data_IF_573120638713
#
_entry.id   IF_573120638713
#
_cell.length_a   1.000
_cell.length_b   1.000
_cell.length_c   1.000
_cell.angle_alpha   90.00
_cell.angle_beta   90.00
_cell.angle_gamma   90.00
#
_symmetry.space_group_name_H-M   'P 1'
#
loop_
_entity.id
_entity.type
_entity.pdbx_description
1 polymer ?
#
# COMPACT_ATOMS: atom_id res chain seq x y z
N UNK A 1 16.84 10.84 -19.33
CA UNK A 1 15.53 10.25 -20.33
C UNK A 1 15.28 9.09 -19.42
N UNK A 2 14.41 9.72 -18.80
CA UNK A 2 13.23 8.19 -17.55
C UNK A 2 12.31 7.75 -18.62
N UNK A 3 12.53 6.57 -18.31
CA UNK A 3 11.19 5.65 -18.29
C UNK A 3 10.74 4.82 -17.16
N UNK A 4 9.87 5.78 -16.50
CA UNK A 4 9.22 4.96 -15.54
C UNK A 4 8.17 4.07 -16.00
N UNK A 5 8.49 2.49 -15.55
CA UNK A 5 7.88 1.80 -15.64
C UNK A 5 6.21 1.39 -14.68
N UNK A 6 5.31 1.55 -15.14
CA UNK A 6 4.07 1.67 -14.18
C UNK A 6 3.59 -0.01 -14.42
N UNK A 7 3.16 -1.05 -13.21
CA UNK A 7 2.23 -1.84 -12.75
C UNK A 7 1.63 -2.13 -14.14
N UNK A 8 1.74 -3.16 -14.59
CA UNK A 8 1.75 -3.83 -16.06
C UNK A 8 0.28 -4.05 -16.33
N UNK A 9 -0.48 -3.83 -15.50
CA UNK A 9 -2.18 -3.73 -15.30
C UNK A 9 -2.93 -2.39 -15.52
N UNK A 10 -2.55 -1.51 -15.03
CA UNK A 10 -2.90 0.04 -14.77
C UNK A 10 -2.40 0.43 -16.21
N UNK A 11 -0.96 0.38 -16.52
CA UNK A 11 -0.78 0.77 -17.66
C UNK A 11 -1.33 0.03 -18.96
N UNK A 12 -1.94 -1.22 -19.36
CA UNK A 12 -2.41 -1.63 -20.04
C UNK A 12 -3.70 -0.97 -20.05
N UNK A 13 -4.79 -0.84 -19.09
CA UNK A 13 -5.83 -0.18 -19.17
C UNK A 13 -5.61 1.54 -19.42
N UNK A 14 -4.88 2.19 -19.05
CA UNK A 14 -4.49 3.27 -19.41
C UNK A 14 -3.72 3.40 -20.42
N UNK A 15 -3.66 2.54 -21.34
CA UNK A 15 -2.75 2.31 -22.96
C UNK A 15 -3.56 1.86 -23.76
N UNK A 16 -4.88 0.87 -23.20
CA UNK A 16 -6.41 1.07 -24.12
C UNK A 16 -7.33 1.98 -24.23
N UNK A 17 -7.41 2.51 -23.03
CA UNK A 17 -8.32 3.71 -22.51
C UNK A 17 -7.80 4.51 -23.81
N UNK A 18 -6.32 5.09 -23.65
CA UNK A 18 -5.57 5.59 -24.47
C UNK A 18 -5.75 5.90 -25.72
N UNK A 19 -5.72 4.89 -26.34
CA UNK A 19 -5.71 3.89 -27.80
C UNK A 19 -6.89 4.51 -28.51
N UNK A 20 -8.35 3.95 -27.68
CA UNK A 20 -9.46 4.22 -28.09
C UNK A 20 -10.19 6.15 -28.18
N UNK A 21 -8.88 6.71 -27.14
CA UNK A 21 -9.85 8.08 -27.44
C UNK A 21 -8.53 8.79 -28.68
N UNK A 22 -7.10 8.23 -28.79
CA UNK A 22 -6.15 8.86 -29.69
C UNK A 22 -7.08 8.34 -31.39
N UNK A 23 -7.72 7.72 -31.69
CA UNK A 23 -8.01 7.47 -33.01
C UNK A 23 -9.54 8.22 -33.79
N UNK A 24 -9.85 9.31 -32.80
CA UNK A 24 -10.74 10.18 -32.86
C UNK A 24 -10.11 11.55 -33.42
N UNK A 25 -8.91 11.67 -32.78
CA UNK A 25 -8.10 12.65 -33.36
C UNK A 25 -6.74 13.46 -33.80
N UNK A 26 -6.69 12.36 -34.90
CA UNK A 26 -5.64 12.06 -36.17
C UNK A 26 -5.06 13.15 -37.05
N UNK A 27 -5.58 14.12 -36.79
CA UNK A 27 -5.90 15.57 -37.66
C UNK A 27 -5.71 16.66 -36.41
N UNK A 28 -4.86 17.12 -35.99
CA UNK A 28 -3.75 18.22 -35.59
C UNK A 28 -2.48 17.87 -35.01
N UNK A 29 -1.14 17.85 -35.57
CA UNK A 29 -0.04 17.25 -34.70
C UNK A 29 0.54 19.06 -34.14
N UNK A 30 1.27 19.21 -32.82
CA UNK A 30 1.73 20.17 -32.62
C UNK A 30 1.53 21.29 -32.27
N UNK A 31 1.50 21.11 -30.62
CA UNK A 31 1.83 22.19 -29.55
C UNK A 31 1.41 21.89 -28.47
N UNK A 32 0.28 21.10 -28.33
CA UNK A 32 -0.97 21.03 -26.97
C UNK A 32 -0.75 20.56 -25.79
N UNK A 33 0.28 18.82 -26.13
CA UNK A 33 0.65 18.40 -24.59
C UNK A 33 0.99 18.65 -23.41
N UNK A 34 1.24 19.90 -23.37
CA UNK A 34 1.75 20.36 -21.72
C UNK A 34 0.97 20.84 -21.11
N UNK A 35 -0.39 21.39 -21.64
CA UNK A 35 -1.99 22.31 -21.31
C UNK A 35 -2.89 21.19 -20.66
N UNK A 36 -3.09 19.99 -21.49
CA UNK A 36 -4.10 19.57 -20.68
C UNK A 36 -4.09 18.26 -19.86
N UNK A 37 -2.55 18.57 -19.39
CA UNK A 37 -2.55 17.35 -18.05
C UNK A 37 -2.61 18.36 -16.60
N UNK A 38 -2.32 20.01 -16.85
CA UNK A 38 -2.45 20.98 -15.88
C UNK A 38 -4.16 21.22 -15.81
N UNK A 39 -4.61 21.37 -17.10
CA UNK A 39 -6.22 21.88 -17.49
C UNK A 39 -6.99 20.27 -16.60
N UNK A 40 -6.28 19.38 -16.25
CA UNK A 40 -7.49 17.79 -15.93
C UNK A 40 -7.40 18.03 -14.28
N UNK A 41 -6.25 18.45 -14.13
CA UNK A 41 -5.70 18.80 -12.48
C UNK A 41 -6.62 19.85 -12.00
N UNK A 42 -6.47 20.67 -12.23
CA UNK A 42 -6.87 21.81 -11.71
C UNK A 42 -8.82 22.15 -12.12
N UNK A 43 -9.00 21.13 -12.85
CA UNK A 43 -10.74 20.96 -12.43
C UNK A 43 -11.21 19.48 -11.18
N UNK A 44 -10.08 19.26 -10.88
CA UNK A 44 -10.22 18.27 -10.08
C UNK A 44 -9.86 19.65 -8.25
N UNK A 45 -10.69 20.66 -8.38
CA UNK A 45 -10.89 21.38 -7.50
C UNK A 45 -12.07 21.33 -6.69
N UNK A 46 -12.75 19.84 -6.42
CA UNK A 46 -13.50 19.74 -5.85
C UNK A 46 -13.76 18.39 -4.72
N UNK A 47 -12.18 18.55 -4.34
CA UNK A 47 -12.14 17.64 -3.32
C UNK A 47 -12.58 18.22 -1.53
N UNK A 48 -14.23 18.11 -1.73
CA UNK A 48 -15.03 18.48 -0.76
C UNK A 48 -13.82 19.32 0.48
N UNK A 49 -14.56 20.19 0.65
CA UNK A 49 -13.83 20.53 1.75
C UNK A 49 -14.49 20.35 3.31
N UNK A 50 -15.51 19.84 3.41
CA UNK A 50 -15.91 19.03 4.04
C UNK A 50 -15.03 17.55 5.31
N UNK A 51 -14.20 16.80 3.56
CA UNK A 51 -13.40 16.03 4.39
C UNK A 51 -12.54 16.44 5.50
N UNK A 52 -11.81 17.43 4.95
CA UNK A 52 -10.83 18.46 5.79
C UNK A 52 -11.49 18.82 7.52
N UNK A 53 -12.72 19.39 7.38
CA UNK A 53 -13.29 19.69 8.16
C UNK A 53 -13.74 18.33 9.30
N UNK A 54 -14.18 17.61 9.03
CA UNK A 54 -14.19 15.95 9.68
C UNK A 54 -13.41 15.69 10.25
N UNK A 55 -12.42 15.78 9.66
CA UNK A 55 -10.91 15.39 10.48
C UNK A 55 -10.62 16.09 11.72
N UNK A 56 -10.96 17.45 11.78
CA UNK A 56 -10.53 18.31 13.17
C UNK A 56 -11.13 17.49 14.88
N UNK A 57 -11.85 17.07 14.17
CA UNK A 57 -13.00 16.60 15.48
C UNK A 57 -12.13 14.87 16.63
N UNK A 58 -11.45 14.14 16.28
CA UNK A 58 -11.00 13.43 16.10
C UNK A 58 -9.22 13.58 17.10
N UNK A 59 -9.18 12.65 18.49
CA UNK A 59 -7.58 12.69 18.83
C UNK A 59 -6.66 12.18 18.63
N UNK A 60 -6.10 12.90 18.82
CA UNK A 60 -4.67 12.50 18.56
C UNK A 60 -4.16 11.13 18.68
N UNK A 61 -3.57 10.23 17.63
CA UNK A 61 -2.97 9.28 18.30
C UNK A 61 -1.70 9.36 19.07
N UNK A 62 -1.31 8.31 19.83
CA UNK A 62 0.03 8.46 20.44
C UNK A 62 1.25 8.24 19.62
N UNK A 63 1.90 8.98 19.56
CA UNK A 63 3.06 9.13 18.53
C UNK A 63 4.19 8.25 19.90
N UNK A 64 4.82 7.76 18.65
CA UNK A 64 6.22 6.55 19.53
C UNK A 64 7.28 7.99 19.35
N UNK A 65 7.54 7.60 21.11
CA UNK A 65 8.52 8.77 21.26
C UNK A 65 9.55 7.52 21.57
N UNK A 66 10.68 7.43 21.27
CA UNK A 66 12.43 6.42 21.35
C UNK A 66 12.42 6.63 22.54
N UNK A 67 12.47 7.60 23.49
CA UNK A 67 13.09 8.30 24.67
C UNK A 67 11.90 7.77 25.90
N UNK A 68 10.53 7.86 25.66
CA UNK A 68 10.03 6.65 26.50
C UNK A 68 9.83 5.55 26.21
N UNK A 69 10.95 5.16 25.86
CA UNK A 69 10.63 3.78 25.96
C UNK A 69 12.58 3.33 26.13
N UNK A 70 13.44 4.13 26.28
CA UNK A 70 14.60 4.18 27.07
C UNK A 70 15.52 3.95 25.52
N UNK A 71 15.39 4.53 24.09
CA UNK A 71 16.20 4.28 23.45
C UNK A 71 16.54 5.65 23.47
N UNK A 72 17.29 5.75 22.28
CA UNK A 72 18.46 6.79 21.90
C UNK A 72 17.44 7.64 21.22
N UNK A 73 17.54 9.22 21.30
CA UNK A 73 16.63 9.98 20.87
C UNK A 73 16.61 10.05 18.94
N UNK A 74 17.56 10.02 19.03
CA UNK A 74 18.03 10.21 16.99
C UNK A 74 17.86 8.48 16.49
N UNK A 75 17.47 7.43 17.12
CA UNK A 75 16.49 6.41 16.51
C UNK A 75 15.32 6.54 15.68
N UNK A 76 15.67 5.76 14.59
CA UNK A 76 14.65 5.61 13.52
C UNK A 76 14.67 4.22 12.70
N UNK A 77 13.60 4.19 12.80
CA UNK A 77 13.14 2.89 12.04
C UNK A 77 13.22 3.25 10.54
N UNK A 78 13.16 4.07 9.84
CA UNK A 78 13.53 4.19 8.81
C UNK A 78 14.22 4.47 8.20
N UNK A 79 15.91 4.38 8.91
CA UNK A 79 16.96 4.39 8.36
C UNK A 79 17.54 2.48 8.09
N UNK A 80 16.75 1.89 8.27
CA UNK A 80 16.93 0.70 7.85
C UNK A 80 16.91 0.09 6.11
N UNK A 81 16.07 0.88 5.18
CA UNK A 81 15.46 0.50 4.37
C UNK A 81 16.49 0.78 2.77
N UNK A 82 15.82 0.06 2.05
CA UNK A 82 16.41 -0.18 0.50
C UNK A 82 15.25 -0.10 -0.30
N UNK A 83 16.16 0.25 -1.46
CA UNK A 83 14.96 0.32 -2.99
C UNK A 83 15.62 -0.78 -4.29
N UNK A 84 14.81 -1.39 -4.64
CA UNK A 84 15.19 -2.62 -6.19
C UNK A 84 13.81 -2.60 -6.61
N UNK A 85 14.17 -2.51 -7.67
CA UNK A 85 13.29 -2.73 -8.82
C UNK A 85 12.76 -4.30 -9.34
N UNK A 86 11.26 -4.20 -9.17
CA UNK A 86 10.62 -5.31 -9.95
C UNK A 86 10.80 -5.68 -11.51
N UNK A 87 11.06 -6.42 -12.00
CA UNK A 87 10.71 -7.17 -13.41
C UNK A 87 10.33 -8.57 -13.18
N UNK A 88 8.83 -8.72 -13.67
CA UNK A 88 8.62 -10.22 -13.50
C UNK A 88 7.80 -11.33 -15.05
N UNK A 89 8.31 -12.13 -15.34
CA UNK A 89 7.65 -12.39 -16.24
C UNK A 89 6.32 -13.55 -16.89
N UNK A 90 5.91 -13.18 -17.67
CA UNK A 90 4.49 -13.52 -17.76
C UNK A 90 4.49 -15.26 -17.95
N UNK A 91 3.29 -15.81 -17.26
CA UNK A 91 2.97 -17.01 -17.03
C UNK A 91 1.57 -17.47 -17.76
N UNK A 92 0.91 -18.50 -18.39
CA UNK A 92 -0.01 -19.13 -19.03
C UNK A 92 -1.55 -18.56 -18.18
N UNK A 93 -2.43 -17.60 -18.13
CA UNK A 93 -3.51 -18.12 -17.39
C UNK A 93 -4.38 -19.04 -17.76
N UNK A 94 -5.17 -19.39 -17.39
CA UNK A 94 -6.41 -20.24 -17.34
C UNK A 94 -7.98 -19.80 -17.08
N UNK A 95 -8.75 -19.79 -17.07
CA UNK A 95 -10.12 -18.81 -16.75
C UNK A 95 -10.33 -19.55 -15.74
N UNK A 96 -9.38 -19.84 -14.59
CA UNK A 96 -9.69 -20.20 -13.04
C UNK A 96 -8.54 -20.19 -12.32
N UNK A 97 -7.26 -20.03 -12.96
CA UNK A 97 -5.95 -19.71 -12.72
C UNK A 97 -5.39 -18.78 -13.08
N UNK A 98 -5.12 -17.68 -11.82
CA UNK A 98 -4.44 -16.54 -11.96
C UNK A 98 -2.58 -16.93 -11.85
N UNK A 99 -1.93 -16.90 -12.10
CA UNK A 99 -0.16 -16.88 -11.91
C UNK A 99 0.69 -15.54 -12.13
N UNK A 100 1.63 -15.68 -12.03
CA UNK A 100 2.33 -14.45 -11.98
C UNK A 100 1.91 -13.23 -12.80
N UNK A 101 1.87 -11.66 -12.04
CA UNK A 101 1.38 -11.07 -12.97
C UNK A 101 0.29 -9.97 -11.90
N UNK A 102 -0.43 -10.67 -11.23
CA UNK A 102 -1.40 -10.11 -10.62
C UNK A 102 -1.17 -9.96 -8.92
N UNK A 103 -2.08 -9.06 -8.11
CA UNK A 103 -1.93 -9.17 -6.78
C UNK A 103 -1.70 -10.64 -6.04
N UNK A 104 -2.89 -11.28 -6.36
CA UNK A 104 -3.04 -12.55 -5.50
C UNK A 104 -2.63 -13.74 -6.85
N UNK A 105 -2.18 -14.81 -6.26
CA UNK A 105 -2.67 -16.27 -7.16
C UNK A 105 -3.66 -16.93 -6.69
N UNK A 106 -4.49 -17.71 -7.96
CA UNK A 106 -5.84 -17.88 -7.52
C UNK A 106 -5.69 -19.76 -8.38
N UNK A 107 -5.69 -20.37 -7.73
CA UNK A 107 -5.49 -22.17 -7.77
C UNK A 107 -6.52 -22.69 -7.19
N UNK A 108 -6.77 -23.54 -8.33
CA UNK A 108 -8.04 -24.67 -8.00
C UNK A 108 -7.40 -26.26 -6.96
N UNK A 109 -8.02 -26.11 -5.44
CA UNK A 109 -7.35 -27.87 -5.19
C UNK A 109 -7.91 -28.72 -5.40
N UNK A 110 -7.32 -29.82 -5.45
CA UNK A 110 -7.46 -30.93 -5.15
C UNK A 110 -8.95 -31.43 -4.96
N UNK A 111 -9.87 -31.94 -6.35
CA UNK A 111 -11.36 -31.85 -6.13
C UNK A 111 -12.20 -31.20 -6.60
N UNK A 112 -11.61 -29.78 -7.23
CA UNK A 112 -12.42 -29.07 -7.97
C UNK A 112 -13.04 -28.02 -7.55
N UNK A 113 -13.78 -27.91 -6.43
CA UNK A 113 -14.41 -27.07 -5.62
C UNK A 113 -14.35 -25.92 -5.03
N UNK A 114 -12.91 -25.68 -4.39
CA UNK A 114 -12.82 -24.51 -4.49
C UNK A 114 -11.75 -24.24 -4.68
N UNK A 115 -10.76 -23.44 -4.41
CA UNK A 115 -9.96 -22.03 -4.91
C UNK A 115 -9.31 -21.74 -3.69
N UNK A 116 -7.78 -21.75 -3.52
CA UNK A 116 -6.69 -21.13 -3.16
C UNK A 116 -6.56 -19.90 -3.71
N UNK A 117 -6.51 -18.99 -2.42
CA UNK A 117 -6.38 -17.14 -3.01
C UNK A 117 -5.07 -16.78 -2.11
N UNK A 118 -3.86 -17.01 -2.64
CA UNK A 118 -2.69 -16.55 -1.63
C UNK A 118 -1.88 -15.31 -2.36
N UNK A 119 -1.35 -14.30 -1.24
CA UNK A 119 -0.27 -13.60 -1.75
C UNK A 119 0.84 -13.16 -0.41
N UNK A 120 1.28 -12.63 -0.93
CA UNK A 120 2.77 -12.40 -0.45
C UNK A 120 3.36 -10.85 -0.51
N UNK A 121 3.88 -9.89 0.62
CA UNK A 121 4.02 -8.98 0.39
C UNK A 121 4.97 -8.31 1.41
N UNK A 122 5.88 -7.48 1.55
CA UNK A 122 6.76 -7.40 2.57
C UNK A 122 7.56 -6.15 1.97
N UNK A 123 7.77 -4.81 3.28
CA UNK A 123 8.23 -3.68 3.19
C UNK A 123 9.32 -3.65 3.91
N UNK A 124 10.65 -2.78 3.69
CA UNK A 124 11.24 -1.99 4.43
C UNK A 124 10.58 -0.72 5.51
N UNK A 125 10.77 -0.81 6.71
CA UNK A 125 9.94 0.32 7.34
C UNK A 125 9.57 1.97 6.78
N UNK A 126 8.48 2.04 6.64
CA UNK A 126 8.36 3.79 5.89
C UNK A 126 7.74 4.36 7.30
N UNK A 127 7.77 4.34 8.50
CA UNK A 127 7.54 5.24 9.43
C UNK A 127 8.34 4.76 10.74
N UNK A 128 8.67 5.36 12.00
CA UNK A 128 9.52 5.65 12.92
C UNK A 128 8.93 4.93 13.94
N UNK A 129 7.61 5.27 13.83
CA UNK A 129 6.30 3.88 15.00
C UNK A 129 6.06 2.98 14.67
N UNK A 130 6.92 1.25 15.42
CA UNK A 130 7.14 0.35 15.09
C UNK A 130 5.74 -0.57 15.49
N UNK A 131 4.77 -0.04 16.12
CA UNK A 131 3.02 -0.79 16.14
C UNK A 131 2.54 -0.71 15.18
N UNK A 132 2.77 0.73 14.63
CA UNK A 132 2.11 1.19 13.41
C UNK A 132 2.51 0.34 12.26
N UNK A 133 4.11 0.51 12.11
CA UNK A 133 4.77 0.04 10.98
C UNK A 133 4.27 -1.76 11.02
N UNK A 134 4.33 -2.54 12.13
CA UNK A 134 3.39 -3.70 12.14
C UNK A 134 2.14 -3.99 11.53
N UNK A 135 1.07 -2.54 12.16
CA UNK A 135 -0.26 -2.73 11.46
C UNK A 135 -0.18 -2.35 9.89
N UNK A 136 0.96 -1.50 9.13
CA UNK A 136 0.73 -1.03 7.81
C UNK A 136 0.82 -2.33 7.20
N UNK A 137 1.88 -3.15 7.93
CA UNK A 137 2.53 -4.42 7.20
C UNK A 137 1.67 -5.68 6.95
N UNK A 138 0.77 -5.55 8.70
CA UNK A 138 -0.28 -6.33 7.71
C UNK A 138 -1.37 -6.21 6.87
N UNK A 139 -1.86 -4.94 7.14
CA UNK A 139 -3.12 -4.31 6.15
C UNK A 139 -2.81 -4.10 5.05
N UNK A 140 -1.10 -4.18 4.57
CA UNK A 140 -0.66 -4.41 3.10
C UNK A 140 -1.25 -6.15 2.50
N UNK A 141 -0.33 -6.93 3.17
CA UNK A 141 -0.17 -8.00 3.00
C UNK A 141 -1.98 -8.37 2.89
N UNK A 142 -2.48 -8.19 3.52
CA UNK A 142 -4.25 -8.67 2.99
C UNK A 142 -5.05 -7.84 2.11
N UNK A 143 -4.00 -6.48 2.07
CA UNK A 143 -5.25 -6.05 0.91
C UNK A 143 -4.96 -6.56 -0.57
N UNK A 144 -4.20 -7.47 -0.69
CA UNK A 144 -4.05 -8.38 -2.21
C UNK A 144 -5.15 -9.01 -2.13
N UNK A 145 -5.62 -9.85 -1.20
CA UNK A 145 -6.64 -10.71 -1.14
C UNK A 145 -8.23 -10.15 -1.32
N UNK A 146 -8.17 -9.02 -0.39
CA UNK A 146 -9.61 -7.89 -0.77
C UNK A 146 -9.61 -7.60 -1.95
N UNK A 147 -8.45 -7.02 -2.64
CA UNK A 147 -8.63 -6.80 -4.33
C UNK A 147 -8.84 -7.95 -4.89
N UNK A 148 -8.88 -9.03 -4.85
CA UNK A 148 -9.78 -10.13 -5.64
C UNK A 148 -11.18 -10.47 -4.75
N UNK A 149 -11.52 -9.81 -4.30
CA UNK A 149 -13.00 -9.85 -3.22
C UNK A 149 -12.87 -10.90 -2.27
N UNK A 150 -12.24 -11.42 -2.17
CA UNK A 150 -12.40 -12.10 -0.84
C UNK A 150 -12.11 -11.25 0.64
N UNK A 151 -13.03 -11.31 1.12
CA UNK A 151 -13.08 -10.75 2.90
C UNK A 151 -12.70 -11.55 3.69
N UNK A 152 -12.25 -12.68 3.39
CA UNK A 152 -11.87 -13.67 4.62
C UNK A 152 -10.72 -14.57 4.61
N UNK A 153 -9.76 -13.98 5.30
CA UNK A 153 -8.70 -14.70 5.60
C UNK A 153 -8.81 -16.05 6.40
N UNK A 154 -8.08 -17.13 5.83
CA UNK A 154 -8.26 -18.44 6.39
C UNK A 154 -6.76 -18.27 7.74
N UNK A 155 -5.57 -17.73 6.94
CA UNK A 155 -4.82 -17.60 8.07
C UNK A 155 -3.14 -17.16 7.33
N UNK A 156 -2.85 -16.73 8.22
CA UNK A 156 -1.83 -15.21 7.90
C UNK A 156 -0.50 -15.88 8.44
N UNK A 157 0.84 -15.94 7.43
CA UNK A 157 2.13 -16.20 7.93
C UNK A 157 2.68 -14.95 8.21
N UNK A 158 3.81 -14.37 9.25
CA UNK A 158 4.45 -13.23 9.43
C UNK A 158 5.78 -13.66 8.77
N UNK A 159 6.63 -12.59 8.08
CA UNK A 159 8.07 -12.57 7.68
C UNK A 159 8.69 -11.57 7.89
N UNK A 160 9.73 -11.37 8.49
CA UNK A 160 10.54 -10.59 9.55
C UNK A 160 11.79 -10.64 9.39
N UNK A 161 12.36 -9.71 9.22
CA UNK A 161 13.73 -9.89 9.48
C UNK A 161 14.10 -8.47 10.33
N UNK A 162 15.33 -8.81 11.09
CA UNK A 162 15.83 -8.13 12.14
C UNK A 162 17.39 -7.27 11.87
N UNK A 163 17.77 -6.36 11.49
CA UNK A 163 18.88 -5.76 11.18
C UNK A 163 19.68 -6.19 12.21
N UNK A 164 20.63 -6.43 11.71
CA UNK A 164 22.43 -6.59 11.95
C UNK A 164 22.73 -5.45 12.83
N UNK A 165 22.05 -4.32 12.56
CA UNK A 165 22.42 -2.76 12.93
C UNK A 165 22.08 -2.35 14.50
N UNK A 166 20.82 -2.98 14.44
CA UNK A 166 20.69 -2.73 16.10
C UNK A 166 20.77 -3.57 17.06
N UNK A 167 21.32 -2.41 18.01
CA UNK A 167 21.61 -3.22 19.48
C UNK A 167 20.50 -4.12 20.13
N UNK A 168 21.37 -5.00 20.96
CA UNK A 168 19.83 -6.03 21.45
C UNK A 168 18.87 -5.35 22.29
N UNK A 169 19.24 -3.95 22.85
CA UNK A 169 18.22 -2.94 23.73
C UNK A 169 16.70 -2.60 22.67
N UNK A 170 17.73 -1.89 21.47
CA UNK A 170 16.70 -1.56 20.46
C UNK A 170 15.56 -3.04 19.70
N UNK A 171 16.19 -4.27 19.41
CA UNK A 171 15.62 -5.15 18.78
C UNK A 171 14.09 -5.96 19.86
N UNK A 172 15.05 -5.85 21.04
CA UNK A 172 14.14 -6.18 22.02
C UNK A 172 12.97 -5.28 22.37
N UNK A 173 13.14 -3.67 22.14
CA UNK A 173 11.62 -3.08 22.20
C UNK A 173 10.84 -3.43 21.12
N UNK A 174 11.52 -3.18 19.57
CA UNK A 174 10.93 -2.53 18.32
C UNK A 174 10.51 -3.63 17.52
N UNK A 175 11.02 -4.97 17.70
CA UNK A 175 10.43 -6.19 17.07
C UNK A 175 8.96 -6.69 17.81
N UNK A 176 9.18 -6.67 19.02
CA UNK A 176 7.76 -6.97 19.94
C UNK A 176 6.78 -6.09 19.75
N UNK A 177 7.02 -4.48 19.56
CA UNK A 177 5.76 -3.86 18.85
C UNK A 177 5.77 -3.76 17.95
N UNK A 178 6.41 -4.18 16.58
CA UNK A 178 6.13 -4.91 15.18
C UNK A 178 5.09 -5.50 15.42
N UNK A 179 5.95 -6.98 15.88
CA UNK A 179 5.06 -8.57 15.81
C UNK A 179 3.30 -7.78 16.18
N UNK A 180 3.00 -7.38 17.79
CA UNK A 180 2.24 -6.67 18.04
C UNK A 180 1.37 -6.16 17.16
N UNK A 181 1.91 -5.07 16.49
CA UNK A 181 1.24 -4.46 15.38
C UNK A 181 0.37 -4.98 14.27
N UNK A 182 1.09 -6.10 14.20
CA UNK A 182 1.18 -6.95 12.81
C UNK A 182 -0.22 -7.75 13.56
N UNK A 183 -0.13 -8.41 14.53
CA UNK A 183 -1.01 -9.25 15.05
C UNK A 183 -2.42 -8.78 15.30
N UNK A 184 -2.57 -7.50 16.09
CA UNK A 184 -3.22 -6.87 16.62
C UNK A 184 -4.55 -6.46 15.34
N UNK A 185 -3.45 -5.97 13.90
CA UNK A 185 -4.16 -6.22 12.13
C UNK A 185 -5.01 -7.20 12.12
N UNK A 186 -4.18 -8.59 12.33
CA UNK A 186 -4.86 -9.78 11.89
C UNK A 186 -6.28 -9.47 12.49
N UNK A 187 -6.23 -9.64 14.02
CA UNK A 187 -7.32 -10.10 14.67
C UNK A 187 -8.20 -8.96 14.40
N UNK A 188 -7.97 -7.88 13.78
CA UNK A 188 -9.04 -6.50 13.41
C UNK A 188 -9.61 -7.27 11.89
N UNK A 189 -8.49 -8.35 11.44
CA UNK A 189 -9.27 -8.71 9.99
C UNK A 189 -9.83 -10.02 10.23
N UNK A 190 -10.24 -10.48 11.68
CA UNK A 190 -10.73 -11.61 11.59
C UNK A 190 -9.92 -13.23 11.34
N UNK A 191 -8.75 -12.70 11.50
CA UNK A 191 -7.65 -13.65 10.97
C UNK A 191 -6.75 -14.00 12.20
N UNK A 192 -5.48 -14.97 12.16
CA UNK A 192 -5.18 -15.49 13.08
C UNK A 192 -3.23 -15.41 12.48
N UNK A 193 -2.17 -15.19 13.07
CA UNK A 193 -0.93 -14.99 12.51
C UNK A 193 -0.49 -16.98 12.90
N UNK A 194 -0.69 -17.76 12.41
CA UNK A 194 -0.34 -18.89 12.56
C UNK A 194 1.20 -19.59 12.66
N UNK A 195 2.04 -18.52 12.01
CA UNK A 195 3.74 -18.78 11.96
C UNK A 195 4.45 -18.20 10.71
N UNK A 196 5.13 -18.45 10.85
CA UNK A 196 6.45 -17.33 10.02
C UNK A 196 7.89 -17.79 10.05
N UNK A 197 8.09 -16.96 9.84
CA UNK A 197 9.86 -16.88 9.86
C UNK A 197 10.74 -15.11 9.99
N UNK A 198 11.49 -15.82 10.88
CA UNK A 198 12.51 -14.29 11.29
C UNK A 198 13.78 -14.69 10.83
N UNK A 199 14.47 -13.95 9.95
CA UNK A 199 16.12 -14.01 10.29
C UNK A 199 16.76 -12.66 10.04
N UNK A 200 17.99 -12.63 10.72
CA UNK A 200 18.84 -11.17 10.57
C UNK A 200 19.59 -11.21 9.15
N UNK A 201 19.02 -9.52 8.86
CA UNK A 201 19.48 -9.38 7.64
C UNK A 201 20.02 -7.63 7.86
N UNK A 202 20.66 -7.21 6.69
CA UNK A 202 21.04 -5.27 7.28
C UNK A 202 20.33 -4.78 7.56
N UNK A 203 19.24 -5.09 6.88
CA UNK A 203 17.50 -4.24 6.86
C UNK A 203 16.29 -4.68 7.52
N UNK A 204 15.83 -4.32 8.20
CA UNK A 204 14.63 -4.46 8.71
C UNK A 204 13.88 -4.42 7.89
N UNK A 205 12.76 -5.91 7.43
CA UNK A 205 11.49 -5.94 6.56
C UNK A 205 10.95 -6.47 7.21
N UNK A 206 9.75 -6.39 7.48
CA UNK A 206 8.17 -6.84 7.49
C UNK A 206 7.30 -7.19 6.75
N UNK A 207 6.32 -8.29 6.75
CA UNK A 207 5.69 -8.33 5.68
C UNK A 207 5.09 -9.82 5.86
N UNK A 208 4.27 -10.62 5.03
CA UNK A 208 3.70 -11.65 5.39
C UNK A 208 2.83 -12.42 4.08
N UNK A 209 2.09 -13.49 4.73
CA UNK A 209 1.35 -14.03 3.57
C UNK A 209 0.30 -14.31 3.99
N UNK A 210 -0.64 -14.06 3.32
CA UNK A 210 -2.12 -13.84 3.84
C UNK A 210 -2.76 -15.21 2.52
N UNK A 211 -3.46 -16.01 3.65
CA UNK A 211 -3.94 -16.90 2.38
C UNK A 211 -5.36 -17.23 2.82
N UNK A 212 -6.38 -17.59 2.12
CA UNK A 212 -8.02 -17.78 2.00
C UNK A 212 -8.15 -19.44 0.71
N UNK A 213 -9.36 -20.14 1.38
CA UNK A 213 -9.98 -21.56 0.79
C UNK A 213 -11.28 -21.10 0.48
N UNK A 214 -11.25 -20.38 -1.17
CA UNK A 214 -13.03 -19.80 -0.95
C UNK A 214 -13.77 -20.43 -2.32
N UNK A 215 -15.41 -20.62 -2.07
CA UNK A 215 -15.81 -20.92 -3.64
C UNK A 215 -15.38 -20.07 -4.49
N UNK A 216 -15.29 -20.69 -6.21
CA UNK A 216 -15.47 -19.23 -7.49
C UNK A 216 -16.29 -18.00 -7.08
N UNK A 217 -17.50 -18.21 -6.58
CA UNK A 217 -18.35 -17.43 -6.14
C UNK A 217 -17.97 -16.05 -5.69
N UNK A 218 -17.18 -16.30 -4.68
CA UNK A 218 -16.53 -15.47 -3.92
C UNK A 218 -15.09 -14.73 -4.28
N UNK A 219 -14.68 -14.89 -5.24
CA UNK A 219 -13.79 -14.33 -6.10
C UNK A 219 -14.06 -13.39 -7.67
N UNK A 220 -14.04 -11.87 -7.37
CA UNK A 220 -13.77 -11.28 -8.18
C UNK A 220 -12.78 -11.06 -9.19
N UNK A 221 -12.83 -11.61 -10.44
CA UNK A 221 -11.72 -11.88 -10.95
C UNK A 221 -11.32 -10.29 -11.72
N UNK A 222 -9.96 -9.54 -11.88
CA UNK A 222 -9.50 -8.86 -11.78
C UNK A 222 -9.81 -8.49 -13.37
N UNK A 223 -10.24 -9.31 -14.27
CA UNK A 223 -10.34 -9.11 -16.05
C UNK A 223 -11.76 -9.61 -15.93
N UNK A 224 -12.24 -8.42 -15.99
CA UNK A 224 -13.72 -8.07 -16.96
C UNK A 224 -14.31 -6.59 -17.00
N UNK A 225 -13.55 -6.04 -17.14
CA UNK A 225 -13.64 -4.40 -16.84
C UNK A 225 -14.12 -4.03 -18.45
N UNK A 226 -15.25 -3.05 -18.52
CA UNK A 226 -16.18 -2.60 -19.39
C UNK A 226 -16.41 -1.52 -19.76
N UNK A 227 -16.33 -0.52 -21.07
CA UNK A 227 -16.58 0.29 -21.32
C UNK A 227 -17.87 0.82 -21.04
N UNK A 228 -17.76 1.76 -20.28
CA UNK A 228 -18.80 2.46 -19.18
C UNK A 228 -18.27 2.41 -18.10
N UNK A 229 -17.88 1.16 -17.12
CA UNK A 229 -17.58 1.58 -15.54
C UNK A 229 -16.94 2.70 -15.39
N UNK A 230 -16.94 2.84 -14.30
CA UNK A 230 -16.13 3.98 -13.28
C UNK A 230 -15.20 3.26 -12.44
N UNK A 231 -13.99 4.29 -12.00
CA UNK A 231 -12.91 4.26 -11.43
C UNK A 231 -13.48 4.79 -9.81
N UNK A 232 -13.21 3.57 -8.68
CA UNK A 232 -13.44 4.35 -7.55
C UNK A 232 -12.26 3.79 -7.01
N UNK A 233 -11.74 4.81 -5.84
CA UNK A 233 -10.61 4.66 -5.52
C UNK A 233 -11.37 5.19 -3.75
N UNK A 234 -10.56 4.11 -2.89
CA UNK A 234 -11.58 4.10 -1.51
C UNK A 234 -10.06 4.89 -0.19
N UNK A 235 -8.81 5.06 -0.91
CA UNK A 235 -8.02 5.59 0.13
C UNK A 235 -7.49 6.68 -0.96
N UNK A 236 -7.36 7.57 -0.19
CA UNK A 236 -6.06 9.04 -0.84
C UNK A 236 -4.68 8.70 -1.43
N UNK A 237 -4.97 9.28 -2.37
CA UNK A 237 -3.18 9.34 -2.62
C UNK A 237 -2.54 9.97 -1.83
N UNK A 238 -0.86 9.91 -2.26
CA UNK A 238 0.34 10.73 -1.67
C UNK A 238 0.86 10.58 -0.07
N UNK A 239 0.43 9.54 0.66
CA UNK A 239 1.34 8.88 1.61
C UNK A 239 2.88 8.74 1.52
N UNK A 240 3.31 7.86 0.43
CA UNK A 240 4.40 8.00 0.39
C UNK A 240 5.25 9.41 0.25
N UNK A 241 4.70 10.21 -0.32
CA UNK A 241 5.43 11.46 -0.44
C UNK A 241 5.62 12.05 1.12
N UNK A 242 4.43 12.14 1.78
CA UNK A 242 4.27 12.86 2.87
C UNK A 242 4.99 11.85 4.02
N UNK A 243 5.30 10.90 3.96
CA UNK A 243 6.27 9.85 4.55
C UNK A 243 7.90 10.35 4.33
N UNK A 244 7.94 10.53 3.53
CA UNK A 244 9.51 10.87 2.56
C UNK A 244 9.47 12.52 3.21
N UNK A 245 8.54 13.56 3.33
CA UNK A 245 8.38 14.64 4.01
C UNK A 245 8.64 14.78 5.20
N UNK A 246 8.16 14.00 6.05
CA UNK A 246 8.36 13.86 7.40
C UNK A 246 9.64 13.33 7.66
N UNK A 247 10.02 12.36 6.90
CA UNK A 247 11.62 12.20 6.97
C UNK A 247 12.22 13.11 6.90
N UNK A 248 12.29 13.98 5.92
CA UNK A 248 13.00 14.92 5.69
C UNK A 248 13.13 15.99 7.10
N UNK A 249 11.60 16.57 7.59
CA UNK A 249 11.78 17.35 8.46
C UNK A 249 12.71 16.28 9.82
N UNK A 250 12.32 15.51 10.28
CA UNK A 250 12.90 14.50 11.44
C UNK A 250 14.38 14.59 11.37
N UNK A 251 15.33 14.29 10.22
CA UNK A 251 16.70 14.39 9.79
C UNK A 251 17.45 15.81 9.56
N UNK A 252 16.14 17.03 9.23
CA UNK A 252 16.97 18.02 9.04
C UNK A 252 17.07 18.15 7.65
N UNK A 253 16.94 17.70 6.73
CA UNK A 253 17.48 17.44 6.03
C UNK A 253 17.56 18.42 4.19
N UNK A 254 18.16 18.90 3.67
CA UNK A 254 18.45 20.46 3.08
C UNK A 254 17.07 19.88 2.39
N UNK A 255 16.74 18.96 1.15
CA UNK A 255 15.36 19.31 0.53
C UNK A 255 14.31 19.88 1.85
N UNK A 256 14.36 19.87 2.81
CA UNK A 256 12.81 20.44 3.76
C UNK A 256 12.87 21.64 3.63
N UNK A 257 14.09 22.17 3.35
CA UNK A 257 14.11 23.79 3.15
C UNK A 257 13.63 24.16 2.00
N UNK A 258 13.80 23.48 1.18
CA UNK A 258 13.08 23.96 -0.57
C UNK A 258 11.63 23.96 -0.51
N UNK A 259 11.34 23.37 0.28
CA UNK A 259 9.25 23.22 0.59
C UNK A 259 9.03 23.59 1.96
N UNK A 260 9.60 24.45 2.63
CA UNK A 260 9.08 25.21 4.49
C UNK A 260 8.18 26.20 3.27
N UNK A 261 8.18 26.75 2.74
CA UNK A 261 7.77 28.24 2.24
C UNK A 261 6.32 27.13 1.57
N UNK A 262 5.82 26.04 1.16
CA UNK A 262 4.57 25.39 1.00
C UNK A 262 4.17 25.20 2.24
N UNK A 263 4.70 24.00 2.83
CA UNK A 263 4.09 22.74 4.09
C UNK A 263 4.35 23.69 5.05
N UNK A 264 3.95 23.79 6.61
CA UNK A 264 4.44 24.07 7.69
C UNK A 264 4.77 22.28 8.47
N UNK A 265 5.93 22.52 9.35
CA UNK A 265 5.92 21.60 10.14
C UNK A 265 5.06 20.87 10.87
N UNK A 266 4.48 21.66 11.61
CA UNK A 266 2.55 21.36 11.80
C UNK A 266 1.86 20.40 10.99
N UNK A 267 1.45 21.07 10.17
CA UNK A 267 0.94 20.52 8.64
C UNK A 267 1.42 18.84 7.95
N UNK A 268 2.61 18.98 7.86
CA UNK A 268 3.78 17.83 8.09
C UNK A 268 3.24 16.71 8.91
N UNK A 269 3.13 17.27 10.29
CA UNK A 269 3.10 16.51 10.97
C UNK A 269 1.50 15.66 11.25
N UNK A 270 0.31 16.27 11.02
CA UNK A 270 -1.06 16.27 11.03
C UNK A 270 -1.05 15.37 9.41
N UNK A 271 -0.66 15.60 8.27
CA UNK A 271 -0.50 14.80 7.19
C UNK A 271 0.04 13.89 7.49
N UNK A 272 1.13 13.87 7.98
CA UNK A 272 1.74 12.39 8.43
C UNK A 272 0.86 11.44 8.97
N UNK A 273 0.46 11.76 9.85
CA UNK A 273 -0.43 11.25 11.10
C UNK A 273 -2.12 10.29 10.09
N UNK A 274 -2.67 11.48 9.67
CA UNK A 274 -3.75 11.03 8.61
C UNK A 274 -3.46 9.99 7.50
N UNK A 275 -2.01 10.09 6.95
CA UNK A 275 -1.36 9.01 5.85
C UNK A 275 -1.13 7.59 6.78
N UNK A 276 -0.65 7.60 8.35
CA UNK A 276 -0.47 6.50 8.50
C UNK A 276 -1.90 5.79 9.44
N UNK A 277 -2.73 6.74 9.29
CA UNK A 277 -4.27 5.85 9.55
C UNK A 277 -4.69 5.84 8.21
N UNK A 278 -4.61 5.83 7.14
CA UNK A 278 -4.91 5.67 5.93
C UNK A 278 -4.36 4.43 5.38
N UNK A 279 -3.30 4.51 5.64
CA UNK A 279 -2.48 2.83 5.45
C UNK A 279 -2.65 1.64 6.63
N UNK A 280 -2.57 1.81 7.58
CA UNK A 280 -3.20 0.61 8.76
C UNK A 280 -4.89 0.06 8.06
N UNK A 281 -5.78 1.42 7.91
CA UNK A 281 -7.13 0.85 7.70
C UNK A 281 -7.25 -0.53 6.69
N UNK A 282 -7.54 -1.77 6.74
CA UNK A 282 -7.91 -2.68 5.99
C UNK A 282 -8.78 -2.52 5.15
N UNK A 283 -9.00 -2.82 4.20
CA UNK A 283 -9.57 -2.73 2.71
C UNK A 283 -10.77 -3.75 3.08
N UNK A 284 -11.12 -4.54 3.76
CA UNK A 284 -11.91 -5.58 3.80
C UNK A 284 -13.60 -4.80 3.94
N UNK A 285 -14.23 -3.86 4.30
CA UNK A 285 -15.23 -3.57 3.68
C UNK A 285 -15.12 -2.90 2.31
N UNK A 286 -14.73 -3.01 1.61
CA UNK A 286 -14.60 -2.39 -0.06
C UNK A 286 -15.56 -3.50 -0.62
N UNK A 287 -15.97 -5.07 -0.27
CA UNK A 287 -16.38 -5.93 -0.87
C UNK A 287 -18.15 -5.94 -0.52
N UNK A 288 -18.44 -5.06 0.42
CA UNK A 288 -20.27 -4.27 0.42
C UNK A 288 -20.56 -3.83 -0.69
N UNK A 289 -20.13 -2.88 -1.92
CA UNK A 289 -20.45 -2.86 -2.70
C UNK A 289 -20.17 -4.16 -3.76
N UNK A 290 -21.27 -4.47 -3.43
CA UNK A 290 -21.84 -6.27 -4.53
C UNK A 290 -21.53 -5.61 -6.08
N UNK A 291 -20.59 -5.03 -6.51
CA UNK A 291 -20.75 -4.12 -7.98
C UNK A 291 -19.57 -4.40 -8.50
N UNK A 292 -19.63 -4.96 -10.24
CA UNK A 292 -18.59 -4.75 -10.89
C UNK A 292 -17.94 -3.09 -11.11
N UNK A 293 -17.79 -2.77 -9.55
CA UNK A 293 -16.60 -1.92 -9.67
C UNK A 293 -15.11 -2.34 -9.69
N UNK A 294 -14.21 -1.85 -10.75
CA UNK A 294 -12.54 -1.96 -10.16
C UNK A 294 -12.05 -1.18 -8.99
N UNK A 295 -12.19 -1.73 -7.96
CA UNK A 295 -12.24 -1.42 -6.34
C UNK A 295 -10.11 -1.51 -6.59
N UNK A 296 -9.99 -0.16 -7.13
CA UNK A 296 -8.59 0.32 -7.07
C UNK A 296 -7.79 0.81 -5.84
N UNK A 297 -7.29 -0.38 -4.96
CA UNK A 297 -7.02 -1.21 -3.79
C UNK A 297 -5.24 -0.41 -4.14
N UNK A 298 -5.40 1.27 -3.83
CA UNK A 298 -4.03 1.39 -3.99
C UNK A 298 -3.36 1.08 -2.91
N UNK A 299 -2.97 0.67 -2.11
CA UNK A 299 -2.43 0.59 -1.27
C UNK A 299 -1.11 1.63 -2.07
N UNK A 300 -0.80 2.47 -1.38
CA UNK A 300 0.30 3.45 -1.44
C UNK A 300 1.76 3.02 -1.99
N UNK A 301 1.88 1.87 -2.83
CA UNK A 301 3.26 1.54 -3.66
C UNK A 301 3.26 2.52 -4.80
N UNK A 302 4.19 3.67 -4.48
CA UNK A 302 4.72 4.21 -4.57
C UNK A 302 5.86 3.98 -3.75
N UNK A 303 5.99 3.12 -3.02
CA UNK A 303 7.37 2.21 -2.52
C UNK A 303 7.70 1.56 -3.83
N UNK A 304 9.48 1.99 -4.30
CA UNK A 304 10.17 2.09 -5.17
C UNK A 304 9.63 2.39 -6.36
N UNK A 305 10.14 3.56 -6.83
CA UNK A 305 11.28 3.97 -7.75
C UNK A 305 11.89 4.86 -7.46
#
# INVERSE_FOLDING_TARGET
>A
MFKIVISSYLATVLHNVGYHVLKRNYNSVHSGLFCCVKSHLSKVQGINSRYIANAMDNPPQQHFDPVAHGLDPTFRLTHCGFQSKRNSPSSNQTDLRIGIGMDSCVLPIQGGKLLLVQTTDFFYPLIDDPYAMGKIACANTLSDLYAMGVTDCDNMLMLLSVSNKMSERERDVVIPLMMKGFNDCAQEAETQVEGGQSVLNPWITIGGVATAVCPPENIIMPYNICPGDVLVLTKPLGTQLMVNVKNWLDLEHSKFNNIRHVISEETVQKVHDYSVKSMIRLNRTGNVFNFSFLLCMILSNLAIL
#
